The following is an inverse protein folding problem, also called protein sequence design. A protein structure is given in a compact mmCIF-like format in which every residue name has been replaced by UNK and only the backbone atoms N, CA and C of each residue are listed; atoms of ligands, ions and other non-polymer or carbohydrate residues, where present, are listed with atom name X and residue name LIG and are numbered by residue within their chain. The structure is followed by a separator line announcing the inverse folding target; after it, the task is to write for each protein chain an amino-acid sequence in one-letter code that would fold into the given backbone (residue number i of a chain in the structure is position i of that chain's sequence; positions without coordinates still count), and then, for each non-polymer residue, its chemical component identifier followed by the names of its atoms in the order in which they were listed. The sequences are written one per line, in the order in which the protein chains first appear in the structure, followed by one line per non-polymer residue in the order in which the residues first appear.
data_IF_725969237972
#
_entry.id   IF_725969237972
#
_cell.length_a   1.000
_cell.length_b   1.000
_cell.length_c   1.000
_cell.angle_alpha   90.00
_cell.angle_beta   90.00
_cell.angle_gamma   90.00
#
_symmetry.space_group_name_H-M   'P 1'
#
loop_
_entity.id
_entity.type
_entity.pdbx_description
1 polymer ?
#
# COMPACT_ATOMS: atom_id res chain seq x y z
N UNK A 1 0.85 14.52 11.58
CA UNK A 1 0.83 13.55 10.50
C UNK A 1 1.14 12.01 11.03
N UNK A 2 0.08 11.51 10.91
CA UNK A 2 0.32 10.03 10.95
C UNK A 2 1.62 9.11 10.17
N UNK A 3 1.72 8.55 10.71
CA UNK A 3 3.20 7.81 10.22
C UNK A 3 2.34 7.05 9.23
N UNK A 4 2.92 7.50 7.65
CA UNK A 4 2.40 7.03 6.87
C UNK A 4 2.93 5.28 6.46
N UNK A 5 3.81 4.85 7.45
CA UNK A 5 4.21 3.51 7.50
C UNK A 5 3.13 2.85 8.15
N UNK A 6 2.24 3.64 9.06
CA UNK A 6 1.20 2.76 9.79
C UNK A 6 -0.26 2.59 9.18
N UNK A 7 -0.42 4.14 8.22
CA UNK A 7 -1.18 3.98 7.22
C UNK A 7 -1.02 2.66 5.87
N UNK A 8 -0.24 2.67 5.78
CA UNK A 8 -0.02 1.43 4.69
C UNK A 8 -0.12 -0.03 5.18
N UNK A 9 0.33 -0.41 6.48
CA UNK A 9 0.06 -1.29 7.36
C UNK A 9 -1.49 -1.87 7.47
N UNK A 10 -2.14 -0.80 7.85
CA UNK A 10 -3.72 -0.75 7.89
C UNK A 10 -4.02 -1.21 6.21
N UNK A 11 -4.01 -0.11 5.45
CA UNK A 11 -4.01 -0.90 4.08
C UNK A 11 -3.78 -1.76 3.79
N UNK A 12 -2.52 -2.29 3.93
CA UNK A 12 -2.30 -3.90 3.71
C UNK A 12 -2.95 -4.93 4.17
N UNK A 13 -3.15 -4.86 5.53
CA UNK A 13 -3.93 -5.51 6.14
C UNK A 13 -5.44 -5.53 5.82
N UNK A 14 -6.38 -4.62 5.92
CA UNK A 14 -7.54 -4.88 5.01
C UNK A 14 -7.92 -5.56 3.64
N UNK A 15 -6.93 -5.31 2.41
CA UNK A 15 -6.83 -6.05 1.25
C UNK A 15 -6.46 -7.52 1.51
N UNK A 16 -5.22 -7.64 2.61
CA UNK A 16 -4.73 -9.15 2.38
C UNK A 16 -6.06 -10.04 3.24
N UNK A 17 -6.71 -9.36 4.57
CA UNK A 17 -8.16 -10.05 5.03
C UNK A 17 -9.11 -9.80 3.73
N UNK A 18 -9.46 -9.36 3.11
CA UNK A 18 -10.30 -8.83 2.48
C UNK A 18 -10.10 -9.88 1.20
N UNK A 19 -9.05 -10.04 0.86
CA UNK A 19 -8.19 -11.19 -0.14
C UNK A 19 -8.63 -12.18 0.08
N UNK A 20 -8.02 -12.53 1.23
CA UNK A 20 -7.61 -13.87 1.63
C UNK A 20 -9.24 -14.69 1.76
N UNK A 21 -10.26 -14.08 2.66
CA UNK A 21 -11.91 -13.97 2.91
C UNK A 21 -12.70 -14.47 1.73
N UNK A 22 -11.99 -14.03 0.70
CA UNK A 22 -12.80 -14.27 -0.77
C UNK A 22 -12.11 -15.07 -1.27
N UNK A 23 -11.14 -15.44 -1.57
CA UNK A 23 -10.01 -16.33 -1.98
C UNK A 23 -10.30 -18.11 -1.35
N UNK A 24 -10.51 -17.87 0.46
CA UNK A 24 -10.98 -19.41 0.55
C UNK A 24 -12.22 -19.41 0.28
N UNK A 25 -13.48 -18.80 -0.07
CA UNK A 25 -14.57 -19.01 -0.79
C UNK A 25 -15.21 -19.62 -1.82
N UNK A 26 -13.80 -18.97 -2.74
CA UNK A 26 -13.83 -19.07 -4.27
C UNK A 26 -12.95 -20.07 -4.42
N UNK A 27 -13.30 -21.41 -5.48
CA UNK A 27 -12.07 -22.45 -5.65
C UNK A 27 -12.03 -21.89 -7.05
N UNK A 28 -10.98 -22.54 -7.58
CA UNK A 28 -10.56 -22.58 -8.97
C UNK A 28 -10.64 -21.46 -9.99
N UNK A 29 -10.71 -21.50 -10.96
CA UNK A 29 -9.93 -20.39 -11.72
C UNK A 29 -10.38 -19.22 -11.39
N UNK A 30 -11.69 -18.58 -10.72
CA UNK A 30 -11.83 -17.44 -10.63
C UNK A 30 -11.21 -17.26 -8.84
N UNK A 31 -10.46 -18.14 -8.21
CA UNK A 31 -9.92 -17.76 -6.35
C UNK A 31 -8.88 -17.02 -7.40
N UNK A 32 -8.38 -17.61 -8.41
CA UNK A 32 -7.00 -17.22 -9.43
C UNK A 32 -6.76 -15.77 -9.32
N UNK A 33 -7.96 -15.24 -9.72
CA UNK A 33 -8.25 -13.89 -9.82
C UNK A 33 -8.46 -13.22 -9.21
N UNK A 34 -9.20 -13.44 -8.17
CA UNK A 34 -8.83 -12.42 -6.72
C UNK A 34 -7.55 -12.61 -6.02
N UNK A 35 -6.94 -13.87 -5.67
CA UNK A 35 -5.86 -13.58 -4.99
C UNK A 35 -4.86 -12.65 -6.29
N UNK A 36 -4.54 -12.78 -7.56
CA UNK A 36 -3.61 -11.76 -8.62
C UNK A 36 -4.45 -10.10 -8.32
N UNK A 37 -5.63 -10.11 -8.14
CA UNK A 37 -6.39 -8.58 -7.81
C UNK A 37 -5.65 -8.13 -6.70
N UNK A 38 -5.96 -9.47 -5.36
CA UNK A 38 -5.62 -9.00 -4.23
C UNK A 38 -3.84 -8.09 -4.12
N UNK A 39 -3.23 -9.07 -4.48
CA UNK A 39 -1.38 -9.25 -4.88
C UNK A 39 -1.20 -7.84 -5.83
N UNK A 40 -2.03 -7.01 -7.16
CA UNK A 40 -1.80 -6.16 -7.35
C UNK A 40 -2.06 -5.00 -6.56
N UNK A 41 -3.49 -4.95 -5.98
CA UNK A 41 -3.26 -3.85 -4.53
C UNK A 41 -2.77 -3.84 -3.71
N UNK A 42 -2.24 -4.82 -3.14
CA UNK A 42 -1.39 -4.46 -2.23
C UNK A 42 0.33 -3.77 -2.94
N UNK A 43 0.79 -4.53 -3.95
CA UNK A 43 1.98 -3.57 -4.41
C UNK A 43 1.71 -2.65 -5.09
N UNK A 44 0.57 -1.93 -5.55
CA UNK A 44 -0.02 -0.85 -5.52
C UNK A 44 0.13 0.44 -4.63
N UNK A 45 -0.63 -0.20 -2.90
CA UNK A 45 -0.67 0.68 -2.19
C UNK A 45 0.50 0.86 -1.73
N UNK A 46 1.57 -0.31 -1.73
CA UNK A 46 3.00 0.10 -1.06
C UNK A 46 3.72 1.15 -1.76
N UNK A 47 3.46 0.83 -3.53
CA UNK A 47 4.18 2.13 -4.43
C UNK A 47 3.77 3.32 -4.12
N UNK A 48 2.35 3.81 -4.01
CA UNK A 48 1.38 5.01 -3.65
C UNK A 48 2.31 5.41 -2.77
N UNK A 49 2.14 4.52 -1.07
CA UNK A 49 2.80 4.96 -0.14
C UNK A 49 4.02 5.43 -0.02
N UNK A 50 5.00 4.67 -0.73
CA UNK A 50 6.37 5.13 -0.90
C UNK A 50 6.81 6.05 -1.92
N UNK A 51 6.06 6.53 -2.79
CA UNK A 51 6.21 7.50 -3.52
C UNK A 51 5.99 8.69 -2.78
N UNK A 52 4.56 8.86 -2.14
CA UNK A 52 5.03 10.05 -1.21
C UNK A 52 5.68 10.24 0.10
N UNK A 53 6.33 9.33 0.21
CA UNK A 53 6.78 9.28 1.89
C UNK A 53 8.20 10.08 1.52
N UNK A 54 8.88 9.49 -0.08
CA UNK A 54 10.02 10.00 -0.78
C UNK A 54 9.75 11.50 -1.04
N UNK A 55 8.27 11.84 -1.92
CA UNK A 55 7.84 13.36 -2.07
C UNK A 55 7.91 14.12 -0.44
N UNK A 56 7.30 13.91 0.40
CA UNK A 56 7.43 14.05 1.62
C UNK A 56 9.08 14.56 2.22
N UNK A 57 9.80 13.72 2.08
CA UNK A 57 11.57 13.79 2.44
C UNK A 57 11.99 15.08 1.32
N UNK A 58 11.71 14.81 0.45
CA UNK A 58 12.19 15.65 -1.06
C UNK A 58 11.99 17.43 -0.34
N UNK A 59 10.44 17.12 -0.20
CA UNK A 59 10.47 18.69 0.44
C UNK A 59 11.07 19.20 1.78
N UNK A 60 11.36 18.14 2.53
CA UNK A 60 11.69 19.13 3.81
C UNK A 60 13.07 18.93 4.03
N UNK A 61 13.74 17.77 2.66
CA UNK A 61 15.23 18.51 2.46
C UNK A 61 15.35 20.05 1.47
N UNK A 62 14.24 20.18 0.25
CA UNK A 62 14.17 21.43 -0.05
C UNK A 62 14.20 22.52 0.89
N UNK A 63 13.39 22.51 1.77
CA UNK A 63 12.76 23.62 2.70
C UNK A 63 14.45 23.90 3.82
N UNK A 64 15.06 22.79 3.93
CA UNK A 64 16.79 23.10 4.66
C UNK A 64 17.74 24.07 4.17
N UNK A 65 17.79 23.30 2.71
CA UNK A 65 18.75 24.05 2.36
C UNK A 65 18.56 25.56 2.08
N UNK A 66 16.81 25.94 1.43
CA UNK A 66 16.34 27.56 1.34
C UNK A 66 16.37 28.41 3.08
N UNK A 67 17.27 27.60 3.94
CA UNK A 67 17.00 28.24 5.33
C UNK A 67 18.87 28.56 5.70
N UNK A 68 18.92 28.04 5.17
CA UNK A 68 21.03 28.17 4.78
C UNK A 68 21.14 29.30 3.88
#
# INVERSE_FOLDING_TARGET
MGSRVLVTWIELTVVGITGGLLGATVGGPPGFVIYLATTLLTVGIIFHNVNELVKTWLRASQNERAME
#
